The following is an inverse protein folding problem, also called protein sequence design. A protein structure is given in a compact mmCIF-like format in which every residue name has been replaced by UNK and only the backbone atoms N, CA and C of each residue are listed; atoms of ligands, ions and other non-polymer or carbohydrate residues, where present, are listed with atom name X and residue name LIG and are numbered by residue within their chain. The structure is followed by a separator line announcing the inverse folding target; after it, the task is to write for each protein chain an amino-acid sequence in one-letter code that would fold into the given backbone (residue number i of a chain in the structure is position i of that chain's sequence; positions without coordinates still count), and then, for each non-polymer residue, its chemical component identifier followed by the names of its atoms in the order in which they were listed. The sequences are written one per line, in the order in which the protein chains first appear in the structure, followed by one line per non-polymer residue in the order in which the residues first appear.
data_IF_295646683839
#
_entry.id   IF_295646683839
#
_cell.length_a   1.000
_cell.length_b   1.000
_cell.length_c   1.000
_cell.angle_alpha   90.00
_cell.angle_beta   90.00
_cell.angle_gamma   90.00
#
_symmetry.space_group_name_H-M   'P 1'
#
loop_
_entity.id
_entity.type
_entity.pdbx_description
1 polymer ?
#
# COMPACT_ATOMS: atom_id res chain seq x y z
N UNK A 1 -35.54 -35.03 -9.89
CA UNK A 1 -34.86 -35.20 -11.07
C UNK A 1 -35.00 -36.44 -11.34
N UNK A 2 -35.42 -36.54 -12.66
CA UNK A 2 -35.67 -37.93 -13.33
C UNK A 2 -33.80 -37.92 -13.75
N UNK A 3 -34.02 -38.76 -14.25
CA UNK A 3 -32.21 -39.86 -14.91
C UNK A 3 -31.98 -39.30 -16.17
N UNK A 4 -33.17 -39.21 -16.82
CA UNK A 4 -33.04 -38.32 -17.86
C UNK A 4 -32.95 -36.83 -18.34
N UNK A 5 -33.46 -36.27 -17.13
CA UNK A 5 -33.09 -34.75 -17.25
C UNK A 5 -31.68 -34.29 -16.55
N UNK A 6 -31.09 -35.50 -15.62
CA UNK A 6 -29.33 -35.52 -15.26
C UNK A 6 -28.44 -35.89 -16.58
N UNK A 7 -28.73 -37.00 -17.56
CA UNK A 7 -28.10 -36.95 -18.50
C UNK A 7 -28.38 -36.03 -19.87
N UNK A 8 -29.77 -35.75 -19.69
CA UNK A 8 -29.72 -34.29 -20.54
C UNK A 8 -28.85 -33.26 -20.05
N UNK A 9 -28.59 -33.01 -19.08
CA UNK A 9 -28.27 -31.60 -18.25
C UNK A 9 -26.62 -31.90 -18.33
N UNK A 10 -26.14 -33.08 -18.00
CA UNK A 10 -24.58 -33.47 -18.30
C UNK A 10 -24.52 -33.14 -19.64
N UNK A 11 -24.58 -33.43 -20.80
CA UNK A 11 -24.71 -33.45 -22.23
C UNK A 11 -24.46 -32.72 -22.48
N UNK A 12 -25.16 -31.40 -22.10
CA UNK A 12 -25.23 -30.00 -22.40
C UNK A 12 -23.65 -29.43 -21.52
N UNK A 13 -23.76 -29.54 -20.25
CA UNK A 13 -22.38 -28.83 -19.43
C UNK A 13 -21.62 -29.51 -20.50
N UNK A 14 -21.01 -30.37 -20.81
CA UNK A 14 -20.26 -30.66 -21.14
C UNK A 14 -19.60 -29.92 -22.68
N UNK A 15 -20.56 -29.29 -23.41
CA UNK A 15 -20.29 -28.75 -24.68
C UNK A 15 -19.95 -27.20 -24.04
N UNK A 16 -20.25 -26.67 -22.93
CA UNK A 16 -19.60 -25.40 -22.54
C UNK A 16 -18.06 -25.21 -21.89
N UNK A 17 -17.65 -26.44 -21.90
CA UNK A 17 -16.07 -26.09 -21.39
C UNK A 17 -15.66 -27.91 -21.08
N UNK A 18 -14.56 -27.34 -20.26
CA UNK A 18 -13.52 -28.64 -20.78
C UNK A 18 -13.68 -29.22 -19.36
N UNK A 19 -15.01 -29.03 -18.24
CA UNK A 19 -14.77 -30.17 -17.13
C UNK A 19 -15.95 -30.07 -16.92
N UNK A 20 -16.87 -30.45 -16.03
CA UNK A 20 -18.20 -30.62 -15.84
C UNK A 20 -18.20 -30.87 -14.29
N UNK A 21 -18.81 -29.77 -13.52
CA UNK A 21 -18.42 -29.95 -11.75
C UNK A 21 -20.51 -30.07 -11.29
N UNK A 22 -20.38 -31.23 -10.50
CA UNK A 22 -21.96 -31.56 -9.74
C UNK A 22 -21.51 -30.99 -8.45
N UNK A 23 -22.60 -30.09 -8.34
CA UNK A 23 -22.69 -29.61 -6.88
C UNK A 23 -23.80 -30.02 -6.41
N UNK A 24 -23.91 -29.87 -4.64
CA UNK A 24 -25.06 -30.07 -4.38
C UNK A 24 -26.30 -28.31 -4.60
N UNK A 25 -27.75 -28.76 -4.57
CA UNK A 25 -27.93 -27.70 -5.15
C UNK A 25 -28.84 -27.01 -3.69
N UNK A 26 -28.57 -25.84 -3.73
CA UNK A 26 -28.80 -24.41 -2.38
C UNK A 26 -30.24 -24.41 -2.86
N UNK A 27 -31.12 -23.86 -1.99
CA UNK A 27 -32.19 -23.07 -2.17
C UNK A 27 -32.04 -21.43 -1.67
N UNK A 28 -32.47 -20.89 -2.64
CA UNK A 28 -32.30 -19.50 -2.10
C UNK A 28 -32.11 -18.72 -3.07
N UNK A 29 -32.10 -17.47 -3.00
CA UNK A 29 -31.39 -16.08 -3.84
C UNK A 29 -29.26 -16.52 -3.61
N UNK A 30 -29.18 -16.15 -4.70
CA UNK A 30 -27.69 -15.92 -4.44
C UNK A 30 -27.45 -14.49 -4.31
N UNK A 31 -26.25 -14.46 -3.05
CA UNK A 31 -26.12 -12.97 -2.85
C UNK A 31 -24.73 -12.95 -2.79
N UNK A 32 -24.07 -11.63 -3.31
CA UNK A 32 -22.96 -11.30 -3.15
C UNK A 32 -21.89 -10.57 -2.03
N UNK A 33 -21.46 -10.94 -0.91
CA UNK A 33 -20.83 -10.19 0.02
C UNK A 33 -19.87 -9.36 -0.28
N UNK A 34 -19.11 -8.04 0.07
CA UNK A 34 -18.21 -7.55 0.21
C UNK A 34 -17.51 -7.37 1.05
N UNK A 35 -16.65 -8.09 1.43
CA UNK A 35 -15.28 -7.78 2.82
C UNK A 35 -14.03 -7.39 2.82
N UNK A 36 -13.91 -6.21 3.89
CA UNK A 36 -12.91 -5.74 3.63
C UNK A 36 -12.14 -5.67 4.84
N UNK A 37 -11.51 -6.13 5.35
CA UNK A 37 -10.63 -5.59 6.48
C UNK A 37 -11.13 -6.79 7.51
N UNK A 38 -11.80 -7.59 6.77
CA UNK A 38 -12.14 -8.57 8.09
C UNK A 38 -14.00 -7.78 8.38
N UNK A 39 -14.66 -6.73 7.47
CA UNK A 39 -15.59 -7.03 7.58
C UNK A 39 -16.59 -6.46 6.59
N UNK A 40 -17.90 -6.59 6.82
CA UNK A 40 -18.94 -6.78 5.51
C UNK A 40 -18.87 -5.15 5.53
N UNK A 41 -18.99 -4.76 3.98
CA UNK A 41 -18.71 -3.32 3.59
C UNK A 41 -20.02 -3.66 2.92
N UNK A 42 -20.09 -4.15 1.88
CA UNK A 42 -21.73 -4.56 1.35
C UNK A 42 -21.98 -5.58 0.63
N UNK A 43 -23.25 -5.36 0.84
CA UNK A 43 -24.17 -7.29 0.33
C UNK A 43 -25.14 -6.59 -0.92
N UNK A 44 -24.88 -7.22 -1.62
CA UNK A 44 -25.72 -7.33 -3.52
C UNK A 44 -26.69 -9.01 -3.19
N UNK A 45 -28.18 -8.75 -3.78
CA UNK A 45 -28.76 -10.02 -4.22
C UNK A 45 -28.55 -10.37 -5.95
N UNK A 46 -29.03 -11.05 -6.33
CA UNK A 46 -29.01 -11.87 -7.43
C UNK A 46 -30.51 -10.86 -7.85
N UNK A 47 -30.68 -10.11 -9.07
CA UNK A 47 -31.84 -9.80 -9.59
C UNK A 47 -32.92 -10.63 -9.72
N UNK A 48 -34.29 -10.53 -9.61
CA UNK A 48 -35.47 -11.80 -10.08
C UNK A 48 -36.16 -10.81 -10.66
N UNK A 49 -36.73 -11.00 -11.65
CA UNK A 49 -37.03 -10.89 -13.23
C UNK A 49 -38.10 -11.50 -13.32
N UNK A 50 -39.42 -10.60 -12.94
CA UNK A 50 -41.03 -11.34 -13.76
C UNK A 50 -41.63 -10.14 -15.07
N UNK A 51 -42.50 -11.17 -15.18
CA UNK A 51 -43.69 -10.15 -16.33
C UNK A 51 -44.85 -10.59 -15.65
N UNK A 52 -45.44 -9.45 -15.80
CA UNK A 52 -47.39 -9.65 -15.62
C UNK A 52 -47.97 -10.17 -16.76
N UNK A 53 -48.59 -11.01 -17.06
CA UNK A 53 -49.40 -11.21 -18.06
C UNK A 53 -50.47 -10.09 -18.39
N UNK A 54 -51.31 -9.19 -19.62
CA UNK A 54 -52.10 -8.75 -19.41
C UNK A 54 -53.19 -9.76 -20.52
N UNK A 55 -53.11 -10.64 -21.13
CA UNK A 55 -54.18 -11.67 -21.45
C UNK A 55 -54.19 -11.63 -23.46
N UNK A 56 -52.53 -10.57 -23.85
CA UNK A 56 -52.96 -10.08 -24.96
C UNK A 56 -51.77 -10.54 -25.46
N UNK A 57 -50.43 -9.88 -25.08
CA UNK A 57 -49.28 -10.18 -25.27
C UNK A 57 -48.40 -11.83 -24.77
N UNK A 58 -47.76 -11.76 -25.42
CA UNK A 58 -46.44 -13.23 -25.71
C UNK A 58 -45.56 -12.65 -24.42
N UNK A 59 -45.20 -13.70 -24.18
CA UNK A 59 -44.23 -13.41 -22.78
C UNK A 59 -42.59 -12.74 -23.48
N UNK A 60 -42.86 -12.86 -24.68
CA UNK A 60 -41.24 -12.14 -25.42
C UNK A 60 -41.83 -10.50 -25.13
N UNK A 61 -42.92 -10.24 -25.73
CA UNK A 61 -43.36 -9.00 -26.18
C UNK A 61 -43.47 -8.61 -24.11
N UNK A 62 -43.80 -9.15 -23.52
CA UNK A 62 -43.79 -8.49 -21.74
C UNK A 62 -42.87 -8.87 -21.18
N UNK A 63 -41.66 -9.20 -22.05
CA UNK A 63 -40.25 -9.18 -21.25
C UNK A 63 -39.64 -7.71 -21.95
N UNK A 64 -39.53 -7.73 -22.95
CA UNK A 64 -39.33 -6.16 -24.01
C UNK A 64 -39.98 -5.16 -23.00
N UNK A 65 -41.52 -5.23 -22.84
CA UNK A 65 -41.95 -3.71 -22.56
C UNK A 65 -42.10 -3.65 -21.08
N UNK A 66 -42.01 -4.75 -20.32
CA UNK A 66 -41.49 -4.79 -18.85
C UNK A 66 -40.58 -4.61 -18.27
N UNK A 67 -39.49 -5.27 -18.65
CA UNK A 67 -38.38 -5.44 -18.42
C UNK A 67 -36.95 -4.93 -19.33
N UNK A 68 -37.03 -5.20 -20.42
CA UNK A 68 -35.94 -4.66 -21.10
C UNK A 68 -36.07 -3.18 -21.67
N UNK A 69 -37.22 -2.45 -21.69
CA UNK A 69 -37.78 -1.28 -21.38
C UNK A 69 -36.50 -0.13 -20.26
N UNK A 70 -36.05 -0.76 -19.11
CA UNK A 70 -35.63 0.03 -17.99
C UNK A 70 -34.15 0.55 -18.93
N UNK A 71 -33.78 2.02 -18.97
CA UNK A 71 -32.83 2.45 -19.47
C UNK A 71 -31.35 2.01 -18.93
N UNK A 72 -31.99 1.25 -18.05
CA UNK A 72 -29.99 0.73 -17.23
C UNK A 72 -29.96 -0.57 -17.93
N UNK A 73 -30.53 -1.13 -18.66
CA UNK A 73 -30.18 -2.48 -19.21
C UNK A 73 -29.79 -2.02 -20.57
N UNK A 74 -28.59 -3.28 -21.08
CA UNK A 74 -28.20 -2.87 -22.44
C UNK A 74 -26.97 -3.75 -22.77
N UNK A 75 -26.63 -3.99 -24.00
CA UNK A 75 -25.52 -5.09 -24.36
C UNK A 75 -23.86 -4.95 -23.46
N UNK A 76 -23.92 -3.45 -23.53
CA UNK A 76 -22.10 -3.13 -23.20
C UNK A 76 -22.23 -3.04 -21.52
N UNK A 77 -20.75 -3.32 -21.13
CA UNK A 77 -20.00 -3.15 -19.92
C UNK A 77 -20.78 -2.26 -19.12
N UNK A 78 -20.76 -1.25 -19.54
CA UNK A 78 -21.20 0.28 -18.67
C UNK A 78 -23.06 -0.04 -18.28
N UNK A 79 -23.55 -0.86 -18.82
CA UNK A 79 -24.77 -0.96 -18.05
C UNK A 79 -24.98 -1.74 -16.73
N UNK A 80 -26.03 -1.39 -16.02
CA UNK A 80 -25.87 -2.02 -14.94
C UNK A 80 -26.67 -3.23 -15.07
N UNK A 81 -27.30 -3.79 -16.17
CA UNK A 81 -28.78 -4.47 -16.40
C UNK A 81 -28.18 -5.19 -17.34
N UNK A 82 -27.96 -6.88 -17.66
CA UNK A 82 -28.57 -6.88 -18.90
C UNK A 82 -29.54 -6.86 -19.65
N UNK A 83 -29.84 -7.22 -20.93
CA UNK A 83 -31.01 -7.25 -21.67
C UNK A 83 -31.48 -8.85 -21.60
N UNK A 84 -32.88 -9.03 -21.41
CA UNK A 84 -33.03 -10.55 -21.01
C UNK A 84 -33.43 -10.71 -22.63
N UNK A 85 -33.11 -11.82 -23.37
CA UNK A 85 -33.49 -12.81 -24.51
C UNK A 85 -33.69 -14.38 -24.28
N UNK A 86 -34.96 -14.60 -24.69
CA UNK A 86 -35.05 -16.14 -24.51
C UNK A 86 -34.36 -17.02 -25.64
N UNK A 87 -34.22 -16.47 -26.33
CA UNK A 87 -33.32 -17.31 -27.51
C UNK A 87 -31.98 -17.39 -27.05
N UNK A 88 -31.45 -16.44 -26.37
CA UNK A 88 -29.75 -16.48 -26.73
C UNK A 88 -29.94 -16.59 -24.69
N UNK A 89 -30.68 -17.27 -23.80
CA UNK A 89 -31.31 -17.20 -22.35
C UNK A 89 -31.34 -18.54 -22.38
N UNK A 90 -30.85 -20.15 -22.50
CA UNK A 90 -31.21 -21.12 -22.22
C UNK A 90 -32.18 -21.50 -20.63
N UNK A 91 -31.16 -20.55 -19.22
CA UNK A 91 -31.90 -20.23 -18.42
C UNK A 91 -32.93 -20.34 -18.24
N UNK A 92 -33.31 -18.86 -18.45
CA UNK A 92 -34.26 -17.90 -18.46
C UNK A 92 -35.07 -19.08 -19.17
N UNK A 93 -35.21 -19.65 -20.27
CA UNK A 93 -36.43 -19.97 -21.22
C UNK A 93 -36.69 -21.34 -20.56
N UNK A 94 -35.66 -22.12 -19.48
CA UNK A 94 -36.12 -23.22 -19.20
C UNK A 94 -36.65 -22.86 -17.65
N UNK A 95 -36.29 -21.82 -16.99
CA UNK A 95 -37.28 -20.82 -16.00
C UNK A 95 -38.48 -20.74 -16.14
N UNK A 96 -38.67 -20.62 -17.32
CA UNK A 96 -40.08 -20.19 -18.18
C UNK A 96 -40.90 -21.33 -18.31
N UNK A 97 -40.15 -22.52 -18.72
CA UNK A 97 -40.95 -23.47 -19.38
C UNK A 97 -41.40 -24.87 -17.91
N UNK A 98 -40.74 -24.37 -16.99
CA UNK A 98 -41.22 -24.85 -15.87
C UNK A 98 -42.12 -24.79 -14.95
N UNK A 99 -42.66 -23.48 -15.91
CA UNK A 99 -44.10 -22.90 -15.53
C UNK A 99 -45.29 -23.05 -16.08
N UNK A 100 -44.88 -24.34 -17.14
CA UNK A 100 -46.02 -24.29 -18.08
C UNK A 100 -45.79 -23.36 -19.24
N UNK A 101 -44.86 -22.55 -19.69
CA UNK A 101 -45.25 -21.86 -20.58
C UNK A 101 -44.08 -21.86 -21.43
N UNK A 102 -44.29 -21.23 -22.93
CA UNK A 102 -43.38 -21.24 -23.97
C UNK A 102 -43.08 -19.91 -24.44
N UNK A 103 -42.03 -19.16 -24.92
CA UNK A 103 -42.00 -18.34 -25.59
C UNK A 103 -42.99 -17.45 -26.01
N UNK A 104 -43.79 -17.76 -26.84
CA UNK A 104 -44.66 -17.46 -27.27
C UNK A 104 -46.52 -17.51 -26.84
N UNK A 105 -46.37 -18.16 -25.76
CA UNK A 105 -47.30 -18.14 -24.68
C UNK A 105 -48.13 -16.55 -24.37
N UNK A 106 -48.85 -16.48 -24.59
CA UNK A 106 -49.91 -15.24 -24.11
C UNK A 106 -49.97 -15.93 -22.49
N UNK A 107 -49.47 -15.36 -21.56
CA UNK A 107 -50.14 -15.53 -19.92
C UNK A 107 -51.43 -15.17 -19.61
N UNK A 108 -52.52 -15.95 -18.76
CA UNK A 108 -53.52 -14.84 -18.46
C UNK A 108 -53.24 -13.71 -17.78
N UNK A 109 -54.55 -12.52 -17.76
CA UNK A 109 -54.47 -11.57 -17.22
C UNK A 109 -53.71 -11.35 -15.66
N UNK A 110 -53.06 -10.90 -15.25
CA UNK A 110 -52.70 -10.71 -13.70
C UNK A 110 -51.64 -11.79 -13.57
N UNK A 111 -51.52 -12.97 -14.51
CA UNK A 111 -51.02 -13.85 -13.73
C UNK A 111 -49.33 -13.75 -13.75
N UNK A 112 -48.33 -13.96 -12.75
CA UNK A 112 -47.41 -13.71 -12.41
C UNK A 112 -46.50 -14.70 -13.38
N UNK A 113 -45.25 -14.35 -14.16
CA UNK A 113 -44.43 -15.52 -14.77
C UNK A 113 -42.65 -14.81 -14.32
N UNK A 114 -42.25 -15.98 -13.58
CA UNK A 114 -40.97 -16.05 -13.36
C UNK A 114 -40.03 -15.71 -14.43
N UNK A 115 -39.04 -14.91 -15.08
CA UNK A 115 -38.35 -14.88 -16.07
C UNK A 115 -36.67 -15.55 -15.74
N UNK A 116 -36.03 -14.60 -14.65
CA UNK A 116 -34.97 -14.31 -14.37
C UNK A 116 -34.86 -14.87 -12.25
N UNK A 117 -34.50 -16.06 -12.30
CA UNK A 117 -34.40 -16.37 -10.59
C UNK A 117 -33.52 -15.77 -9.75
N UNK A 118 -31.89 -15.62 -10.87
CA UNK A 118 -30.71 -15.28 -10.17
C UNK A 118 -29.76 -14.91 -11.22
N UNK A 119 -30.15 -13.46 -11.54
CA UNK A 119 -29.47 -12.49 -12.48
C UNK A 119 -28.33 -12.12 -11.90
N UNK A 120 -27.77 -11.15 -12.78
CA UNK A 120 -26.94 -9.58 -11.66
C UNK A 120 -27.25 -9.27 -10.44
N UNK A 121 -25.98 -9.11 -9.94
CA UNK A 121 -26.41 -8.81 -8.28
C UNK A 121 -26.28 -6.82 -8.69
N UNK A 122 -27.59 -6.64 -8.15
CA UNK A 122 -27.74 -5.18 -8.54
C UNK A 122 -28.57 -4.67 -7.16
N UNK A 123 -29.35 -5.83 -6.63
CA UNK A 123 -29.97 -5.24 -5.56
C UNK A 123 -29.08 -4.60 -4.11
N UNK A 124 -29.09 -3.87 -3.93
CA UNK A 124 -28.22 -3.26 -2.58
C UNK A 124 -29.33 -4.05 -1.65
N UNK A 125 -28.51 -5.35 -0.49
CA UNK A 125 -29.15 -5.60 0.90
C UNK A 125 -27.90 -5.75 1.91
N UNK A 126 -27.16 -4.88 2.02
CA UNK A 126 -26.26 -5.04 2.92
C UNK A 126 -27.30 -5.01 4.60
N UNK A 127 -27.43 -3.15 4.63
CA UNK A 127 -28.22 -3.54 6.10
C UNK A 127 -29.24 -4.32 6.45
N UNK A 128 -29.60 -5.65 5.28
CA UNK A 128 -30.65 -6.56 6.41
C UNK A 128 -29.28 -7.79 6.25
N UNK A 129 -28.58 -8.04 6.00
CA UNK A 129 -27.58 -9.10 6.50
C UNK A 129 -27.72 -9.32 7.47
N UNK A 130 -28.26 -10.64 8.00
CA UNK A 130 -27.89 -11.42 9.44
C UNK A 130 -26.69 -10.98 9.85
N UNK A 131 -26.11 -10.29 10.83
CA UNK A 131 -25.02 -9.95 11.58
C UNK A 131 -24.14 -11.64 11.50
N UNK A 132 -24.22 -12.82 12.24
CA UNK A 132 -23.94 -14.02 11.90
C UNK A 132 -23.38 -14.53 10.62
N UNK A 133 -24.65 -14.14 9.58
CA UNK A 133 -23.97 -14.39 8.06
C UNK A 133 -22.43 -13.52 7.62
N UNK A 134 -23.02 -12.46 7.95
CA UNK A 134 -21.29 -11.37 7.91
C UNK A 134 -20.53 -11.86 8.49
N UNK A 135 -20.60 -12.32 9.69
CA UNK A 135 -19.44 -12.84 10.43
C UNK A 135 -18.77 -14.33 9.79
N UNK A 136 -19.84 -14.74 9.63
CA UNK A 136 -19.34 -16.11 8.73
C UNK A 136 -18.54 -15.97 7.37
N UNK A 137 -19.06 -14.91 6.30
CA UNK A 137 -18.61 -14.30 5.54
C UNK A 137 -17.37 -14.03 5.70
N UNK A 138 -16.81 -12.93 6.64
CA UNK A 138 -15.61 -12.50 6.77
C UNK A 138 -14.65 -13.67 7.73
N UNK A 139 -15.38 -14.53 8.36
CA UNK A 139 -14.62 -15.95 8.50
C UNK A 139 -13.73 -16.69 7.48
N UNK A 140 -15.02 -16.66 6.71
CA UNK A 140 -14.33 -17.57 5.11
C UNK A 140 -13.49 -16.53 4.57
N UNK A 141 -13.14 -15.61 4.30
CA UNK A 141 -12.41 -14.67 3.71
C UNK A 141 -10.95 -14.90 4.49
N UNK A 142 -11.09 -14.88 5.59
CA UNK A 142 -9.93 -14.92 6.35
C UNK A 142 -9.14 -15.89 5.95
N UNK A 143 -9.87 -17.60 6.50
CA UNK A 143 -9.58 -18.66 6.14
C UNK A 143 -8.57 -18.77 4.86
N UNK A 144 -8.99 -18.09 3.27
CA UNK A 144 -8.48 -18.01 2.46
C UNK A 144 -7.43 -17.32 2.59
N UNK A 145 -7.50 -16.39 3.55
CA UNK A 145 -6.17 -15.25 3.53
C UNK A 145 -6.04 -13.94 2.61
N UNK A 146 -7.05 -13.46 2.31
CA UNK A 146 -7.72 -12.22 2.22
C UNK A 146 -8.37 -11.38 2.62
N UNK A 147 -7.75 -10.14 2.59
CA UNK A 147 -8.28 -8.63 3.11
C UNK A 147 -9.36 -8.03 2.17
N UNK A 148 -9.05 -8.46 0.99
CA UNK A 148 -10.33 -7.61 0.38
C UNK A 148 -11.08 -9.20 -0.50
N UNK A 149 -11.80 -9.16 0.16
CA UNK A 149 -12.88 -10.77 -0.77
C UNK A 149 -14.31 -10.48 -0.85
N UNK A 150 -14.56 -11.03 -2.45
CA UNK A 150 -16.01 -11.36 -2.40
C UNK A 150 -16.65 -13.00 -2.04
N UNK A 151 -17.56 -12.81 -1.04
CA UNK A 151 -18.42 -13.61 -0.75
C UNK A 151 -19.44 -14.12 -1.34
N UNK A 152 -19.63 -15.15 -2.42
CA UNK A 152 -20.97 -15.42 -3.04
C UNK A 152 -21.40 -16.70 -1.98
N UNK A 153 -22.85 -16.40 -1.66
CA UNK A 153 -23.85 -17.22 -0.99
C UNK A 153 -24.99 -17.24 -1.33
N UNK A 154 -25.65 -18.78 -1.30
CA UNK A 154 -26.73 -18.63 -1.60
C UNK A 154 -27.98 -19.11 -0.11
N UNK A 155 -29.33 -18.17 -0.11
CA UNK A 155 -30.06 -18.26 1.28
C UNK A 155 -31.49 -18.16 0.92
N UNK A 156 -32.44 -18.65 1.44
CA UNK A 156 -33.55 -17.74 1.01
C UNK A 156 -34.24 -16.57 1.87
N UNK A 157 -33.58 -16.31 2.73
CA UNK A 157 -33.39 -14.90 3.52
C UNK A 157 -31.94 -14.54 4.32
N UNK A 158 -31.45 -13.41 3.52
CA UNK A 158 -30.13 -12.86 3.94
C UNK A 158 -30.37 -12.53 5.18
N UNK A 159 -31.45 -11.99 5.89
CA UNK A 159 -31.29 -11.57 7.35
C UNK A 159 -31.58 -12.56 8.31
N UNK A 160 -31.75 -14.26 8.25
CA UNK A 160 -31.62 -15.05 9.05
C UNK A 160 -30.28 -15.21 9.26
N UNK A 161 -29.98 -15.88 10.18
CA UNK A 161 -28.26 -16.87 10.00
C UNK A 161 -28.58 -18.05 9.20
N UNK A 162 -27.24 -17.79 8.70
CA UNK A 162 -27.06 -18.88 6.96
C UNK A 162 -27.09 -20.81 7.73
N UNK A 163 -26.72 -21.03 8.45
CA UNK A 163 -26.88 -22.18 9.46
C UNK A 163 -28.05 -22.74 9.59
N UNK A 164 -28.72 -21.64 9.39
CA UNK A 164 -30.66 -21.95 10.41
C UNK A 164 -31.43 -22.32 9.16
N UNK A 165 -31.05 -22.03 7.79
CA UNK A 165 -31.66 -21.84 6.35
C UNK A 165 -30.93 -23.11 5.10
N UNK A 166 -30.25 -23.94 6.05
CA UNK A 166 -29.85 -24.56 4.98
C UNK A 166 -28.97 -23.52 3.50
N UNK A 167 -28.30 -22.16 4.15
CA UNK A 167 -27.56 -21.77 3.17
C UNK A 167 -26.33 -22.27 3.32
N UNK A 168 -25.06 -21.48 2.02
CA UNK A 168 -24.16 -21.62 1.48
C UNK A 168 -23.46 -20.97 1.09
N UNK A 169 -22.15 -20.81 1.36
CA UNK A 169 -20.96 -20.10 0.70
C UNK A 169 -20.61 -21.00 -0.57
N UNK A 170 -20.72 -20.56 -1.61
CA UNK A 170 -20.64 -20.99 -2.69
C UNK A 170 -19.01 -20.79 -3.77
N UNK A 171 -18.88 -19.25 -3.26
CA UNK A 171 -17.32 -18.98 -3.80
C UNK A 171 -16.94 -18.15 -2.72
N UNK A 172 -15.27 -18.08 -3.05
CA UNK A 172 -14.68 -16.51 -2.19
C UNK A 172 -13.90 -16.33 -3.27
N UNK A 173 -14.03 -14.87 -3.76
CA UNK A 173 -13.13 -14.53 -4.85
C UNK A 173 -12.30 -13.32 -4.55
N UNK A 174 -11.20 -13.29 -5.38
CA UNK A 174 -9.80 -12.47 -4.30
C UNK A 174 -9.86 -11.22 -5.63
N UNK A 175 -10.91 -10.97 -6.29
CA UNK A 175 -11.08 -10.09 -7.41
C UNK A 175 -12.37 -9.59 -7.16
N UNK A 176 -12.87 -9.29 -6.43
CA UNK A 176 -14.53 -8.82 -6.20
C UNK A 176 -14.63 -7.60 -7.26
N UNK A 177 -15.76 -8.01 -8.23
CA UNK A 177 -16.74 -6.93 -9.30
C UNK A 177 -17.16 -5.56 -7.78
N UNK A 178 -17.20 -4.71 -8.09
CA UNK A 178 -17.24 -3.03 -7.14
C UNK A 178 -18.72 -2.36 -7.63
N UNK A 179 -18.88 -2.39 -9.20
CA UNK A 179 -19.52 -1.60 -9.75
C UNK A 179 -20.93 -1.86 -9.11
N UNK A 180 -21.67 -3.09 -8.75
CA UNK A 180 -22.66 -3.86 -8.21
C UNK A 180 -22.97 -2.81 -6.81
N UNK A 181 -21.99 -2.85 -6.38
CA UNK A 181 -22.00 -2.13 -4.83
C UNK A 181 -22.10 -0.75 -4.70
N UNK A 182 -21.33 -0.04 -5.86
CA UNK A 182 -21.61 1.40 -6.32
C UNK A 182 -22.65 2.23 -7.03
N UNK A 183 -23.29 1.23 -7.55
CA UNK A 183 -24.09 1.13 -8.55
C UNK A 183 -25.25 0.58 -8.50
N UNK A 184 -26.14 0.38 -7.32
CA UNK A 184 -27.00 -1.01 -7.30
C UNK A 184 -28.46 -0.69 -8.53
N UNK A 185 -28.51 -1.27 -8.81
CA UNK A 185 -30.49 -0.86 -9.04
C UNK A 185 -31.66 -0.85 -8.50
N UNK A 186 -31.74 -1.29 -7.38
CA UNK A 186 -32.07 -0.72 -6.06
C UNK A 186 -31.14 -0.98 -5.05
N UNK A 187 -32.12 -0.25 -3.89
CA UNK A 187 -30.97 0.32 -2.47
C UNK A 187 -29.90 1.33 -2.81
N UNK A 188 -29.10 1.41 -1.73
CA UNK A 188 -27.86 2.51 -1.88
C UNK A 188 -26.95 2.21 -2.16
N UNK A 189 -26.14 3.12 -2.98
CA UNK A 189 -24.36 2.81 -2.68
C UNK A 189 -23.85 2.56 -1.56
N UNK A 190 -22.81 1.39 -1.72
CA UNK A 190 -22.18 1.55 -0.81
C UNK A 190 -20.65 2.32 -0.96
N UNK A 191 -20.71 2.73 0.04
CA UNK A 191 -18.92 3.75 -0.30
C UNK A 191 -17.83 2.73 -0.06
N UNK A 192 -17.51 1.72 -1.06
CA UNK A 192 -16.81 0.34 -0.91
C UNK A 192 -15.50 0.59 -1.01
N UNK A 193 -15.30 1.78 -1.99
CA UNK A 193 -13.74 2.22 -2.87
C UNK A 193 -12.99 2.95 -1.27
N UNK A 194 -14.27 3.84 -0.87
CA UNK A 194 -13.50 4.69 0.68
C UNK A 194 -12.98 3.30 1.88
N UNK A 195 -13.85 2.02 1.74
CA UNK A 195 -13.22 1.32 2.53
C UNK A 195 -12.09 0.54 2.30
N UNK A 196 -12.23 0.33 1.68
CA UNK A 196 -10.57 -0.14 0.64
C UNK A 196 -9.47 0.63 1.04
N UNK A 197 -9.38 1.83 0.89
CA UNK A 197 -8.43 2.81 0.51
C UNK A 197 -8.31 3.06 2.65
N UNK A 198 -9.35 2.95 3.27
CA UNK A 198 -9.00 3.23 4.84
C UNK A 198 -8.55 1.72 5.39
N UNK A 199 -8.25 0.62 4.51
CA UNK A 199 -7.92 -0.68 4.86
C UNK A 199 -6.33 -0.64 4.25
N UNK A 200 -6.25 -0.28 3.82
CA UNK A 200 -5.07 0.10 2.64
C UNK A 200 -4.28 0.65 3.70
N UNK A 201 -4.63 1.68 4.10
CA UNK A 201 -4.00 3.02 4.83
C UNK A 201 -4.84 3.32 5.89
N UNK A 202 -4.44 2.30 6.88
CA UNK A 202 -5.36 2.58 8.20
C UNK A 202 -4.41 3.49 8.84
N UNK A 203 -5.60 4.83 9.84
CA UNK A 203 -5.29 5.66 10.37
C UNK A 203 -4.66 7.13 10.05
N UNK A 204 -4.66 7.06 9.07
CA UNK A 204 -3.78 8.15 7.55
C UNK A 204 -2.71 7.92 7.35
N UNK A 205 -1.84 6.61 7.60
CA UNK A 205 -1.01 6.26 7.03
C UNK A 205 -0.84 6.61 5.71
N UNK A 206 -0.01 6.92 4.77
CA UNK A 206 0.25 7.28 3.72
C UNK A 206 1.18 6.42 2.97
N UNK A 207 0.90 4.92 3.71
CA UNK A 207 1.72 3.81 3.20
C UNK A 207 3.22 3.95 2.44
N UNK A 208 4.01 5.07 2.94
CA UNK A 208 5.29 5.18 2.55
C UNK A 208 6.27 4.89 3.71
N UNK A 209 7.37 4.40 3.62
CA UNK A 209 8.36 3.92 4.12
C UNK A 209 9.19 5.15 4.53
N UNK A 210 9.97 4.84 6.19
CA UNK A 210 11.06 5.53 6.13
C UNK A 210 12.15 5.91 5.17
N UNK A 211 12.42 7.28 4.19
CA UNK A 211 13.48 6.86 3.73
C UNK A 211 14.77 8.14 3.76
N UNK A 212 16.38 7.97 4.19
CA UNK A 212 16.84 8.68 4.50
C UNK A 212 17.75 8.74 3.67
N UNK A 213 18.18 9.91 3.12
CA UNK A 213 18.83 9.87 1.98
C UNK A 213 20.24 11.18 2.23
N UNK A 214 21.74 10.16 1.60
CA UNK A 214 22.78 11.07 2.28
C UNK A 214 23.77 11.40 1.28
N UNK A 215 23.97 12.66 0.98
CA UNK A 215 24.70 13.10 0.33
C UNK A 215 25.96 14.25 0.94
N UNK A 216 26.96 14.25 0.18
CA UNK A 216 28.21 15.25 0.36
C UNK A 216 29.71 14.47 -0.27
N UNK A 217 30.47 14.89 0.17
CA UNK A 217 31.94 14.95 -0.65
C UNK A 217 32.54 13.34 -0.36
N UNK A 218 32.21 13.71 0.69
CA UNK A 218 32.99 12.11 1.38
C UNK A 218 31.89 11.70 2.73
N UNK A 219 32.81 10.51 3.18
CA UNK A 219 31.85 9.33 4.15
C UNK A 219 30.67 9.04 3.62
N UNK A 220 30.36 9.86 2.73
CA UNK A 220 28.49 8.81 2.35
C UNK A 220 28.19 7.31 2.49
N UNK A 221 28.92 6.88 2.31
CA UNK A 221 28.48 5.20 2.12
C UNK A 221 29.12 5.20 3.72
N UNK A 222 29.80 5.09 4.11
CA UNK A 222 29.67 4.97 5.84
C UNK A 222 28.96 5.39 5.93
N UNK A 223 28.43 6.38 6.22
CA UNK A 223 27.32 6.93 6.61
C UNK A 223 26.11 5.99 6.30
N UNK A 224 25.71 6.26 5.25
CA UNK A 224 24.58 5.19 4.73
C UNK A 224 24.98 3.56 5.14
N UNK A 225 25.81 3.44 5.54
CA UNK A 225 25.67 1.52 5.82
C UNK A 225 25.50 1.73 7.51
N UNK A 226 25.83 3.00 7.85
CA UNK A 226 25.93 2.64 9.65
C UNK A 226 24.53 3.01 10.09
N UNK A 227 23.66 4.03 9.12
CA UNK A 227 22.38 4.26 9.63
C UNK A 227 21.52 2.57 9.02
N UNK A 228 22.07 2.82 8.06
CA UNK A 228 21.17 1.08 7.42
C UNK A 228 21.50 0.35 8.69
N UNK A 229 22.43 -0.29 8.95
CA UNK A 229 22.54 -0.72 10.29
C UNK A 229 21.81 -0.68 11.68
N UNK A 230 21.47 0.57 12.03
CA UNK A 230 20.79 1.07 13.10
C UNK A 230 19.58 0.90 13.13
N UNK A 231 18.97 1.12 11.25
CA UNK A 231 17.65 0.48 11.45
C UNK A 231 17.48 -0.76 11.58
N UNK A 232 18.27 -1.54 10.65
CA UNK A 232 17.88 -3.05 10.47
C UNK A 232 18.49 -3.83 12.53
N UNK A 233 19.16 -3.03 13.71
CA UNK A 233 18.76 -3.33 14.56
C UNK A 233 17.85 -2.44 15.48
N UNK A 234 17.08 -1.84 15.26
CA UNK A 234 15.73 -1.67 15.67
C UNK A 234 14.31 -2.15 15.31
N UNK A 235 14.72 -3.64 14.78
CA UNK A 235 13.90 -4.42 13.86
C UNK A 235 13.44 -4.21 12.27
N UNK A 236 13.84 -3.12 11.51
CA UNK A 236 13.17 -2.70 10.35
C UNK A 236 13.99 -3.73 9.23
N UNK A 237 12.93 -4.24 8.57
CA UNK A 237 13.77 -4.56 7.10
C UNK A 237 14.28 -2.96 6.13
N UNK A 238 15.48 -3.54 5.92
CA UNK A 238 16.16 -2.22 5.92
C UNK A 238 16.96 -2.52 4.10
N UNK A 239 16.82 -1.56 3.37
CA UNK A 239 17.09 -1.97 1.97
C UNK A 239 18.11 -0.39 2.29
N UNK A 240 19.23 -0.73 1.69
CA UNK A 240 20.18 0.27 1.22
C UNK A 240 20.99 0.58 -0.52
N UNK A 241 21.13 1.61 -0.83
CA UNK A 241 21.70 1.84 -2.13
C UNK A 241 22.53 2.56 -2.03
N UNK A 242 24.41 2.00 -2.08
CA UNK A 242 24.84 3.03 -2.11
C UNK A 242 26.73 2.38 -2.73
N UNK A 243 27.92 2.89 -2.81
CA UNK A 243 28.98 2.99 -3.36
C UNK A 243 29.25 1.41 -3.35
N UNK A 244 29.16 0.70 -2.24
CA UNK A 244 29.31 -0.83 -1.84
C UNK A 244 28.31 -1.91 -2.55
N UNK A 245 27.37 -1.65 -2.82
CA UNK A 245 26.86 -2.35 -3.80
C UNK A 245 25.05 -1.87 -3.26
N UNK A 246 23.86 -2.87 -3.89
CA UNK A 246 22.72 -3.27 -3.32
C UNK A 246 21.89 -4.02 -2.01
N UNK A 247 21.83 -3.40 -1.23
CA UNK A 247 21.67 -4.19 0.14
C UNK A 247 20.02 -4.54 1.04
N UNK A 248 19.57 -5.58 1.08
CA UNK A 248 18.44 -5.54 2.03
C UNK A 248 18.60 -6.21 3.40
N UNK A 249 18.49 -5.61 4.13
CA UNK A 249 19.06 -6.20 5.30
C UNK A 249 20.70 -5.94 5.49
N UNK A 250 21.55 -7.53 5.93
CA UNK A 250 22.51 -7.73 5.88
C UNK A 250 23.16 -8.24 4.46
N UNK A 251 22.35 -9.03 3.64
CA UNK A 251 22.30 -9.73 2.15
C UNK A 251 22.83 -8.36 0.90
N UNK A 252 23.67 -8.50 0.53
CA UNK A 252 24.18 -7.69 -0.75
C UNK A 252 23.54 -8.46 -2.07
N UNK A 253 22.65 -7.89 -2.74
CA UNK A 253 21.77 -8.51 -3.47
C UNK A 253 22.83 -8.32 -4.83
N UNK A 254 23.34 -7.19 -4.86
CA UNK A 254 24.32 -6.69 -6.31
C UNK A 254 25.66 -5.92 -5.81
N UNK A 255 26.50 -6.65 -6.17
CA UNK A 255 27.46 -5.69 -5.68
C UNK A 255 28.23 -4.79 -6.97
N UNK A 256 28.77 -4.31 -6.56
CA UNK A 256 29.27 -2.72 -7.07
C UNK A 256 28.47 -1.46 -6.81
N UNK A 257 28.80 -0.33 -7.67
CA UNK A 257 28.58 1.10 -7.58
C UNK A 257 26.58 0.96 -7.50
N UNK A 258 26.20 0.73 -6.46
CA UNK A 258 24.44 1.01 -6.41
C UNK A 258 23.55 2.37 -6.01
N UNK A 259 24.79 2.89 -6.02
CA UNK A 259 24.90 4.62 -5.43
C UNK A 259 23.76 5.43 -6.41
N UNK A 260 22.88 4.99 -7.61
CA UNK A 260 22.15 4.88 -8.84
C UNK A 260 20.67 4.86 -8.27
N UNK A 261 19.93 5.54 -9.78
CA UNK A 261 18.49 5.25 -9.50
C UNK A 261 17.82 4.42 -10.01
N UNK A 262 18.60 3.27 -10.16
CA UNK A 262 18.02 2.21 -10.75
C UNK A 262 17.90 1.57 -9.20
N UNK A 263 19.05 1.31 -8.82
CA UNK A 263 19.33 0.61 -8.03
C UNK A 263 18.43 1.34 -6.40
N UNK A 264 18.12 2.70 -6.14
CA UNK A 264 17.07 2.89 -5.26
C UNK A 264 15.80 2.84 -5.56
N UNK A 265 15.65 2.73 -6.90
CA UNK A 265 14.34 2.51 -7.46
C UNK A 265 13.75 0.72 -7.29
N UNK A 266 14.76 -0.22 -7.43
CA UNK A 266 14.64 -1.50 -7.15
C UNK A 266 13.97 -1.76 -5.63
N UNK A 267 14.72 -0.85 -4.50
CA UNK A 267 14.65 -1.01 -3.42
C UNK A 267 12.91 -0.54 -3.39
N UNK A 268 12.60 0.53 -3.25
CA UNK A 268 11.42 0.87 -3.28
C UNK A 268 10.26 0.40 -3.65
N UNK A 269 10.20 -0.51 -4.64
CA UNK A 269 9.72 -1.38 -5.57
C UNK A 269 9.46 -2.55 -4.19
N UNK A 270 10.26 -3.07 -3.64
CA UNK A 270 10.67 -4.23 -2.54
C UNK A 270 9.81 -4.05 -1.73
N UNK A 271 8.41 -5.06 -2.17
CA UNK A 271 7.43 -4.99 -0.64
C UNK A 271 8.00 -5.53 1.21
N UNK A 272 9.32 -6.14 0.83
CA UNK A 272 9.87 -6.49 1.85
C UNK A 272 10.56 -5.43 2.81
N UNK A 273 10.51 -4.31 1.88
CA UNK A 273 11.48 -3.17 2.64
C UNK A 273 10.38 -2.43 3.32
N UNK A 274 10.92 -2.24 4.47
CA UNK A 274 10.33 -1.06 6.00
C UNK A 274 10.59 0.02 6.15
N UNK A 275 12.21 0.06 5.37
CA UNK A 275 12.98 1.62 5.61
C UNK A 275 13.77 1.43 4.91
N UNK A 276 14.20 2.62 4.04
CA UNK A 276 15.13 2.91 2.97
C UNK A 276 16.73 3.59 3.22
N UNK A 277 17.63 3.39 2.84
CA UNK A 277 18.79 4.45 3.04
C UNK A 277 19.75 4.60 1.47
N UNK A 278 19.29 5.38 1.30
CA UNK A 278 19.85 5.46 -0.31
C UNK A 278 21.56 7.23 -0.35
N UNK A 279 22.03 6.18 -0.71
CA UNK A 279 23.98 7.10 -0.86
C UNK A 279 23.34 8.00 -2.09
N UNK A 280 23.97 9.41 -1.99
CA UNK A 280 23.31 10.26 -3.34
C UNK A 280 24.62 11.28 -4.07
N UNK A 281 25.52 10.63 -5.07
CA UNK A 281 26.09 11.17 -5.30
C UNK A 281 26.03 12.69 -6.28
N UNK A 282 26.84 14.17 -6.41
CA UNK A 282 25.87 15.01 -7.36
C UNK A 282 25.95 14.81 -8.58
N UNK A 283 26.52 13.92 -8.80
CA UNK A 283 26.60 13.25 -10.09
C UNK A 283 25.48 12.52 -10.45
N UNK A 284 25.06 11.81 -10.05
CA UNK A 284 23.64 10.96 -9.46
C UNK A 284 22.72 11.76 -9.53
N UNK A 285 22.40 12.92 -8.80
CA UNK A 285 21.54 13.68 -8.65
C UNK A 285 21.51 14.79 -9.93
N UNK A 286 22.70 14.79 -10.54
CA UNK A 286 22.39 15.73 -11.91
C UNK A 286 22.16 14.90 -12.83
N UNK A 287 22.58 13.92 -13.26
CA UNK A 287 22.19 13.19 -14.00
C UNK A 287 21.23 12.21 -14.03
N UNK A 288 20.61 12.33 -13.42
CA UNK A 288 19.19 10.85 -13.07
C UNK A 288 18.63 11.25 -12.09
N UNK A 289 18.66 12.48 -11.04
CA UNK A 289 17.60 13.15 -10.50
C UNK A 289 17.99 12.05 -9.11
N UNK A 290 16.59 11.81 -8.19
CA UNK A 290 16.54 11.12 -6.96
C UNK A 290 15.51 10.13 -6.68
N UNK A 291 15.54 8.73 -6.47
CA UNK A 291 14.76 8.16 -6.79
C UNK A 291 13.00 7.99 -5.50
N UNK A 292 13.48 9.17 -5.08
CA UNK A 292 12.30 9.54 -4.25
C UNK A 292 12.09 11.18 -3.89
N UNK A 293 10.63 11.40 -3.59
CA UNK A 293 10.30 12.72 -3.62
C UNK A 293 10.31 13.36 -2.74
N UNK A 294 10.52 12.61 -1.43
CA UNK A 294 10.65 13.40 -0.23
C UNK A 294 11.16 12.26 0.70
N UNK A 295 11.91 12.52 1.96
CA UNK A 295 12.87 12.09 2.80
C UNK A 295 12.71 12.50 3.91
N UNK A 296 12.16 11.55 5.09
CA UNK A 296 12.40 11.27 6.77
C UNK A 296 13.22 12.07 7.13
N UNK A 297 14.55 11.88 6.35
CA UNK A 297 16.05 12.35 7.06
C UNK A 297 16.86 12.92 5.57
N UNK A 298 17.75 13.88 5.87
CA UNK A 298 18.51 14.35 4.98
C UNK A 298 19.67 14.29 5.47
N UNK A 299 20.96 13.93 5.22
CA UNK A 299 22.04 14.13 5.56
C UNK A 299 22.94 14.61 4.83
N UNK A 300 23.94 15.90 5.21
CA UNK A 300 25.20 16.15 4.68
C UNK A 300 26.35 16.14 5.13
N UNK A 301 27.13 14.89 4.81
CA UNK A 301 28.33 14.75 5.41
C UNK A 301 29.16 15.54 5.64
N UNK A 302 29.64 16.55 4.58
CA UNK A 302 30.94 17.52 4.19
C UNK A 302 31.12 17.93 2.61
N UNK A 303 31.20 18.91 2.42
CA UNK A 303 31.22 19.97 1.03
C UNK A 303 32.94 20.26 0.64
N UNK A 304 33.00 19.96 -0.16
CA UNK A 304 34.61 20.03 -0.64
C UNK A 304 34.39 20.95 -2.25
N UNK A 305 34.04 21.80 -2.59
CA UNK A 305 33.08 22.26 -3.77
C UNK A 305 33.90 22.13 -5.01
N UNK A 306 35.07 22.22 -4.51
CA UNK A 306 36.52 21.86 -5.99
C UNK A 306 36.08 19.83 -6.67
N UNK A 307 35.52 19.25 -5.50
CA UNK A 307 35.46 18.28 -6.28
C UNK A 307 34.24 17.99 -7.19
N UNK A 308 33.15 19.05 -6.93
CA UNK A 308 31.67 18.81 -7.65
C UNK A 308 31.51 19.74 -8.95
N UNK A 309 33.20 20.73 -8.76
CA UNK A 309 32.89 21.11 -10.39
C UNK A 309 33.91 20.78 -11.69
N UNK A 310 33.55 21.07 -12.77
CA UNK A 310 33.80 20.39 -14.10
C UNK A 310 33.25 19.41 -14.65
N UNK A 311 32.30 19.09 -13.58
CA UNK A 311 31.12 17.82 -14.64
C UNK A 311 29.68 18.57 -14.71
N UNK A 312 28.49 18.17 -15.61
CA UNK A 312 27.16 18.86 -15.67
C UNK A 312 27.57 20.40 -15.69
N UNK A 313 28.15 21.13 -16.13
CA UNK A 313 28.52 22.63 -16.27
C UNK A 313 28.25 23.07 -14.85
N UNK A 314 28.63 22.24 -13.52
CA UNK A 314 28.86 22.92 -12.24
C UNK A 314 30.14 23.48 -12.40
N UNK A 315 30.49 24.67 -12.13
CA UNK A 315 31.81 25.50 -12.16
C UNK A 315 32.21 26.18 -10.69
N UNK A 316 30.89 26.67 -9.79
CA UNK A 316 30.82 27.62 -9.05
C UNK A 316 30.20 26.86 -7.64
N UNK A 317 31.16 27.48 -6.90
CA UNK A 317 30.56 27.10 -4.93
C UNK A 317 29.44 27.16 -5.15
N UNK A 318 28.71 28.04 -5.83
CA UNK A 318 26.86 28.43 -5.22
C UNK A 318 26.04 27.39 -6.29
N UNK A 319 26.88 26.91 -6.99
CA UNK A 319 25.94 26.15 -8.20
C UNK A 319 26.10 24.53 -7.08
N UNK A 320 26.97 24.26 -6.71
CA UNK A 320 27.77 22.60 -5.99
C UNK A 320 26.54 22.93 -4.57
N UNK A 321 26.12 24.27 -4.37
CA UNK A 321 25.61 24.69 -3.30
C UNK A 321 23.98 23.73 -3.44
N UNK A 322 23.41 24.79 -4.64
CA UNK A 322 22.29 24.46 -5.17
C UNK A 322 21.96 23.15 -5.51
N UNK A 323 22.54 21.99 -6.03
CA UNK A 323 22.70 20.75 -5.92
C UNK A 323 22.76 19.79 -4.41
N UNK A 324 23.36 20.39 -3.69
CA UNK A 324 23.64 19.31 -2.44
C UNK A 324 22.27 19.85 -1.57
N UNK A 325 22.07 20.83 -1.76
CA UNK A 325 20.58 21.84 -1.01
C UNK A 325 19.48 21.02 -1.27
N UNK A 326 19.70 20.36 -2.43
CA UNK A 326 18.19 19.33 -2.92
C UNK A 326 18.02 17.72 -1.59
N UNK A 327 18.99 17.98 -1.24
CA UNK A 327 18.88 16.87 0.05
C UNK A 327 17.56 17.42 1.05
N UNK A 328 18.17 18.21 1.34
CA UNK A 328 17.49 19.35 2.71
C UNK A 328 15.82 19.89 1.81
N UNK A 329 15.67 20.33 1.20
CA UNK A 329 14.42 20.59 0.32
C UNK A 329 14.07 19.37 0.37
N UNK A 330 14.19 18.19 -0.03
CA UNK A 330 13.44 17.35 0.06
C UNK A 330 12.76 16.44 1.85
N UNK A 331 13.15 17.00 2.71
CA UNK A 331 12.75 16.57 4.04
C UNK A 331 11.83 16.93 4.61
N UNK A 332 11.00 15.91 4.80
CA UNK A 332 9.21 16.28 4.92
C UNK A 332 9.36 17.40 6.22
N UNK A 333 8.56 18.13 6.33
CA UNK A 333 7.86 19.20 7.99
C UNK A 333 8.22 18.53 8.94
N UNK A 334 7.80 16.89 9.26
CA UNK A 334 7.96 16.11 10.17
C UNK A 334 9.52 15.54 10.58
N UNK A 335 10.50 15.78 9.33
CA UNK A 335 11.06 15.16 8.95
C UNK A 335 12.72 16.15 9.55
N UNK A 336 14.12 15.54 9.13
CA UNK A 336 15.19 16.16 10.00
C UNK A 336 16.31 16.67 8.71
N UNK A 337 16.73 17.56 8.94
CA UNK A 337 18.16 17.90 8.23
C UNK A 337 19.47 17.53 9.07
N UNK A 338 20.22 16.80 8.99
CA UNK A 338 21.45 16.69 9.52
C UNK A 338 22.78 16.81 8.52
N UNK A 339 23.16 18.23 9.55
CA UNK A 339 24.15 19.31 8.89
C UNK A 339 25.69 18.73 9.54
N UNK A 340 26.59 19.48 9.13
CA UNK A 340 27.89 19.17 9.74
C UNK A 340 27.95 20.67 10.20
N UNK A 341 28.03 21.01 11.12
CA UNK A 341 28.48 22.83 11.48
C UNK A 341 29.53 23.26 12.06
N UNK A 342 30.56 22.88 11.07
CA UNK A 342 32.12 23.16 10.86
C UNK A 342 31.60 23.71 9.82
N UNK A 343 31.12 23.40 8.98
CA UNK A 343 30.79 24.26 7.20
C UNK A 343 29.73 24.88 7.14
N UNK A 344 30.02 26.07 6.94
CA UNK A 344 29.30 27.51 6.39
C UNK A 344 28.43 27.39 5.65
N UNK A 345 28.90 26.82 4.53
CA UNK A 345 27.63 26.00 3.44
C UNK A 345 26.91 25.05 4.05
N UNK A 346 27.01 24.10 4.84
CA UNK A 346 25.85 23.70 5.27
C UNK A 346 24.57 24.12 6.17
N UNK A 347 25.54 25.33 7.63
CA UNK A 347 24.94 26.15 8.28
C UNK A 347 24.33 27.30 7.56
N UNK A 348 24.72 27.40 5.88
CA UNK A 348 23.56 28.09 5.49
C UNK A 348 22.78 27.63 4.99
N UNK A 349 22.30 25.94 4.94
CA UNK A 349 21.52 25.52 4.09
C UNK A 349 20.33 25.10 5.66
N UNK A 350 21.01 25.22 6.72
CA UNK A 350 19.70 24.97 7.89
C UNK A 350 18.37 25.88 7.61
N UNK A 351 18.10 26.97 7.66
CA UNK A 351 17.03 27.94 7.16
C UNK A 351 16.35 27.50 5.96
N UNK A 352 16.64 27.06 4.97
CA UNK A 352 15.88 25.72 3.87
C UNK A 352 14.96 24.79 4.28
N UNK A 353 15.55 24.50 5.39
CA UNK A 353 14.58 23.05 5.48
C UNK A 353 13.09 23.10 6.43
N UNK A 354 12.29 22.51 5.46
CA UNK A 354 10.95 22.45 6.09
C UNK A 354 10.49 21.34 7.37
N UNK A 355 11.56 20.73 7.48
CA UNK A 355 11.94 20.04 9.28
C UNK A 355 12.77 20.43 10.07
N UNK A 356 13.08 19.82 11.12
CA UNK A 356 13.85 20.11 12.10
C UNK A 356 15.61 19.78 11.53
N UNK A 357 16.28 20.94 12.36
CA UNK A 357 17.93 20.39 11.71
C UNK A 357 18.86 20.37 12.85
N UNK A 358 19.70 18.90 12.74
CA UNK A 358 20.12 18.22 13.71
C UNK A 358 21.73 18.48 13.20
N UNK A 359 22.32 19.92 14.33
CA UNK A 359 23.76 19.71 13.36
C UNK A 359 24.48 18.88 14.10
N UNK A 360 25.77 18.77 13.97
CA UNK A 360 26.62 17.75 14.71
C UNK A 360 28.19 18.34 13.91
N UNK A 361 28.96 18.10 14.97
CA UNK A 361 30.17 18.51 14.64
C UNK A 361 31.21 17.63 16.08
N UNK A 362 32.25 17.51 15.87
CA UNK A 362 33.53 17.43 16.90
C UNK A 362 33.61 18.30 17.55
N UNK A 363 34.09 19.69 17.45
CA UNK A 363 33.91 20.63 18.37
C UNK A 363 32.86 20.91 18.74
N UNK A 364 32.18 21.27 20.34
CA UNK A 364 30.97 21.64 20.86
C UNK A 364 31.07 23.03 20.77
N UNK A 365 32.09 23.45 20.86
CA UNK A 365 32.62 25.10 21.06
C UNK A 365 32.31 26.25 19.77
N UNK A 366 31.83 25.53 18.53
CA UNK A 366 31.73 26.09 17.13
C UNK A 366 30.41 27.21 17.92
N UNK A 367 30.00 28.30 17.58
CA UNK A 367 29.38 29.25 17.61
C UNK A 367 28.28 28.91 16.74
N UNK A 368 28.06 28.16 15.88
CA UNK A 368 27.22 27.39 14.81
C UNK A 368 25.97 26.71 16.06
N UNK A 369 26.70 25.67 16.69
CA UNK A 369 26.47 24.40 17.62
C UNK A 369 25.96 25.27 18.51
N UNK A 370 26.38 25.73 19.38
CA UNK A 370 26.30 26.80 20.67
C UNK A 370 24.81 27.47 20.51
N UNK A 371 25.27 28.53 19.62
CA UNK A 371 23.56 29.05 18.98
C UNK A 371 22.50 28.30 18.63
N UNK A 372 22.76 27.29 18.08
CA UNK A 372 21.50 26.10 17.66
C UNK A 372 20.67 25.34 18.85
N UNK A 373 21.81 25.03 19.85
CA UNK A 373 21.90 24.47 20.61
C UNK A 373 20.94 25.77 22.20
N UNK A 374 21.09 26.96 22.41
CA UNK A 374 21.00 28.07 23.07
C UNK A 374 19.00 27.99 22.46
N UNK A 375 18.86 27.57 21.50
CA UNK A 375 16.97 28.12 20.66
C UNK A 375 16.88 26.81 20.84
N UNK A 376 17.34 25.41 22.00
CA UNK A 376 16.74 24.62 22.47
C UNK A 376 16.53 22.78 21.29
N UNK A 377 17.63 23.55 20.48
CA UNK A 377 17.34 22.06 18.99
C UNK A 377 18.33 21.44 19.16
N UNK A 378 18.53 20.06 18.73
CA UNK A 378 19.04 18.46 18.55
C UNK A 378 20.22 19.28 18.14
N UNK A 379 21.37 18.56 18.55
CA UNK A 379 22.67 18.33 18.34
C UNK A 379 23.53 17.37 18.67
N UNK A 380 24.49 16.71 17.89
CA UNK A 380 25.23 15.81 18.04
C UNK A 380 26.44 16.39 18.29
N UNK A 381 27.54 15.92 19.22
CA UNK A 381 28.55 16.21 19.31
C UNK A 381 30.09 15.23 20.22
N UNK A 382 30.68 15.61 20.08
CA UNK A 382 32.22 15.13 21.22
C UNK A 382 32.08 15.91 22.31
N UNK A 383 32.38 15.40 23.86
CA UNK A 383 32.12 16.10 25.00
C UNK A 383 33.21 14.57 25.45
N UNK A 384 34.27 14.96 26.28
CA UNK A 384 34.72 14.07 27.51
C UNK A 384 34.93 12.81 26.36
N UNK A 385 35.48 13.01 25.17
CA UNK A 385 35.69 11.69 24.52
C UNK A 385 34.34 10.59 24.26
N UNK A 386 32.97 11.37 24.68
CA UNK A 386 32.26 10.36 24.00
C UNK A 386 31.36 11.47 22.89
N UNK A 387 30.35 10.13 22.04
CA UNK A 387 29.37 10.96 21.38
C UNK A 387 28.13 11.02 22.54
N UNK A 388 27.71 12.90 22.07
CA UNK A 388 26.70 13.45 23.34
C UNK A 388 25.69 13.31 21.96
N UNK A 389 24.44 13.23 22.44
CA UNK A 389 23.25 13.34 21.77
C UNK A 389 22.64 14.78 22.84
N UNK A 390 22.21 16.15 21.94
CA UNK A 390 22.04 17.09 22.86
C UNK A 390 20.35 17.82 22.30
N UNK A 391 19.59 17.89 23.40
CA UNK A 391 18.38 18.13 23.32
C UNK A 391 18.16 19.82 23.84
N UNK A 392 19.00 21.08 23.30
CA UNK A 392 19.08 21.96 24.21
C UNK A 392 20.73 21.92 24.80
N UNK A 393 20.21 21.79 26.41
CA UNK A 393 20.92 21.86 27.42
C UNK A 393 20.71 20.43 28.13
N UNK A 394 19.92 20.17 27.61
CA UNK A 394 19.61 18.43 27.71
C UNK A 394 20.63 17.29 27.16
N UNK A 395 21.70 16.42 27.89
CA UNK A 395 22.56 16.54 27.33
C UNK A 395 22.82 14.46 27.71
N UNK A 396 22.85 13.14 26.33
CA UNK A 396 22.51 12.04 26.96
C UNK A 396 24.75 11.37 26.16
N UNK A 397 24.80 11.19 27.06
CA UNK A 397 26.03 10.50 26.35
C UNK A 397 25.91 9.05 26.10
N UNK A 398 26.30 8.15 24.92
CA UNK A 398 25.96 7.57 23.79
C UNK A 398 26.83 6.88 23.94
N UNK A 399 28.26 7.02 23.91
CA UNK A 399 29.24 5.87 24.28
C UNK A 399 30.54 6.89 23.86
N UNK A 400 31.41 5.91 24.30
CA UNK A 400 32.95 6.62 24.30
C UNK A 400 33.38 6.02 23.03
N UNK A 401 34.68 7.16 22.55
CA UNK A 401 34.88 6.70 21.25
C UNK A 401 35.97 5.93 20.88
N UNK A 402 36.29 5.69 22.21
CA UNK A 402 37.62 3.77 22.66
C UNK A 402 36.59 3.01 22.12
N UNK A 403 35.06 3.23 22.59
CA UNK A 403 34.19 1.43 22.37
C UNK A 403 33.58 1.48 20.78
N UNK A 404 34.03 2.67 19.60
CA UNK A 404 34.24 2.47 18.14
C UNK A 404 34.91 2.60 17.50
N UNK A 405 34.75 1.08 17.15
CA UNK A 405 35.47 0.19 16.02
C UNK A 405 36.27 1.30 15.14
N UNK A 406 35.85 1.75 14.29
CA UNK A 406 35.76 2.68 13.21
C UNK A 406 36.78 4.38 13.29
N UNK A 407 36.53 4.72 14.62
CA UNK A 407 36.86 5.91 15.30
C UNK A 407 38.71 5.84 15.29
N UNK A 408 39.64 4.84 15.22
CA UNK A 408 40.44 4.91 15.56
C UNK A 408 41.02 4.80 17.03
N UNK A 409 39.84 4.36 17.81
CA UNK A 409 39.94 4.76 19.48
C UNK A 409 39.76 6.39 19.86
N UNK A 410 39.40 7.22 18.89
CA UNK A 410 39.29 7.88 18.79
C UNK A 410 40.42 9.63 18.51
N UNK A 411 40.89 9.25 17.22
CA UNK A 411 41.91 9.72 16.61
C UNK A 411 41.72 9.74 15.48
N UNK A 412 40.67 9.39 14.73
CA UNK A 412 40.31 9.87 13.10
C UNK A 412 39.19 10.76 13.18
N UNK A 413 39.03 11.99 13.08
CA UNK A 413 38.42 13.02 13.38
C UNK A 413 37.34 13.08 12.03
N UNK A 414 37.40 12.38 10.59
CA UNK A 414 36.77 11.79 9.80
C UNK A 414 36.13 11.20 9.89
N UNK A 415 36.08 9.87 10.61
CA UNK A 415 35.16 8.83 11.10
C UNK A 415 34.24 9.38 12.26
N UNK A 416 35.18 10.16 13.27
CA UNK A 416 34.15 10.65 14.05
C UNK A 416 32.85 11.07 13.40
N UNK A 417 32.86 11.87 12.68
CA UNK A 417 32.28 12.72 11.83
C UNK A 417 31.24 11.90 11.16
N UNK A 418 32.04 11.12 10.64
CA UNK A 418 30.83 10.20 10.28
C UNK A 418 29.95 9.02 11.26
N UNK A 419 30.10 9.29 12.50
CA UNK A 419 29.75 8.33 13.53
C UNK A 419 28.30 9.71 14.04
N UNK A 420 29.22 10.55 14.09
CA UNK A 420 28.20 11.74 14.56
C UNK A 420 27.08 12.64 13.76
N UNK A 421 27.24 12.49 12.24
CA UNK A 421 26.13 12.16 11.15
C UNK A 421 25.12 11.02 11.35
N UNK A 422 25.71 9.63 11.59
CA UNK A 422 24.67 8.70 11.35
C UNK A 422 23.67 8.43 12.80
N UNK A 423 24.33 9.12 14.31
CA UNK A 423 23.91 8.91 14.92
C UNK A 423 22.75 9.78 15.25
N UNK A 424 23.26 11.34 14.42
CA UNK A 424 21.96 12.32 14.20
C UNK A 424 20.39 11.84 13.20
N UNK A 425 21.10 11.19 12.27
CA UNK A 425 20.17 10.47 11.16
C UNK A 425 19.21 9.48 12.21
N UNK A 426 19.96 8.83 12.79
CA UNK A 426 19.28 7.71 13.61
C UNK A 426 18.40 8.24 14.88
N UNK A 427 18.88 8.80 15.34
CA UNK A 427 18.37 9.97 16.65
C UNK A 427 16.82 10.71 16.14
N UNK A 428 16.85 11.44 14.38
CA UNK A 428 15.47 11.89 14.09
C UNK A 428 15.04 10.56 14.01
N UNK A 429 15.17 9.81 13.28
CA UNK A 429 14.55 8.51 12.95
C UNK A 429 13.62 8.03 14.66
N UNK A 430 13.86 8.39 15.50
CA UNK A 430 13.50 8.10 16.75
C UNK A 430 14.01 6.50 17.39
N UNK A 431 15.10 6.34 16.62
CA UNK A 431 15.68 5.06 17.37
C UNK A 431 16.48 5.52 18.64
N UNK A 432 16.13 4.68 19.81
CA UNK A 432 16.81 4.38 20.91
C UNK A 432 17.98 4.61 21.47
N UNK A 433 18.38 5.37 22.26
CA UNK A 433 19.87 6.02 22.69
C UNK A 433 20.79 4.42 22.75
N UNK A 434 19.80 3.15 23.46
CA UNK A 434 20.70 2.00 22.95
C UNK A 434 20.59 1.17 22.40
N UNK A 435 19.99 1.47 21.11
CA UNK A 435 20.39 0.59 19.72
C UNK A 435 21.19 1.63 19.17
N UNK A 436 21.50 3.01 19.13
CA UNK A 436 22.71 3.97 18.41
C UNK A 436 23.76 2.92 19.60
N UNK A 437 23.85 3.17 20.39
CA UNK A 437 25.35 3.03 21.24
C UNK A 437 26.08 1.31 20.38
N UNK A 438 24.65 0.38 20.79
CA UNK A 438 25.06 -0.78 20.56
C UNK A 438 25.39 -0.99 18.61
N UNK A 439 24.85 -0.07 17.68
CA UNK A 439 25.24 -0.18 16.68
C UNK A 439 26.35 0.32 16.36
N UNK A 440 26.88 1.42 17.47
CA UNK A 440 27.91 2.10 16.79
C UNK A 440 29.17 1.32 17.49
N UNK A 441 29.17 0.09 18.96
CA UNK A 441 30.01 -0.35 19.19
C UNK A 441 30.12 -1.46 18.39
N UNK A 442 29.38 -1.88 17.38
CA UNK A 442 29.44 -3.07 16.44
C UNK A 442 29.76 -2.87 15.17
N UNK A 443 29.55 -1.84 15.05
CA UNK A 443 29.78 -1.38 13.54
C UNK A 443 31.43 -1.74 13.36
N UNK A 444 31.59 -2.59 12.12
CA UNK A 444 32.98 -2.57 11.53
C UNK A 444 32.91 -2.39 10.05
N UNK A 445 33.89 -1.28 9.01
CA UNK A 445 34.05 -1.38 8.09
C UNK A 445 34.55 -2.66 7.28
N UNK A 446 33.45 -3.38 7.20
CA UNK A 446 34.38 -4.71 5.79
C UNK A 446 34.48 -4.39 5.22
#
# INVERSE_FOLDING_TARGET
MAREEVEAAYAAAVVEGSGVIVERYVRGSEHRLLIVGGKLAAAARGEVAKVIGDGQSTINELIDSQINSDPRRGAAEEFVLDIIDLSDNPVARLEVSRQGFTPDAIPPAGREVLIVRSGNHTDDVTDLVHPETAATASLAARIVGLDIAGVDLVCEDISRPLDAQRGAIVEVNAGPGLLMHLKPAIGQPRPVGRAIVDELFPNGDDGRIPVVGVTGSFGKTTVARLIARLLCLSGKHTGLACSDGLFVDRRCIDQGNGANWGSAHRILMNRSVEAAVFENGSDSILSEGLAYDRCQVGVITNVEAAKHCGRYYIETPEQVFTVLRTQVDLVLPAGAAVLNARQPMLVDMAPLCDGEVIFFAVDPDLPSLVEHRAQGRKAVFVRNRQVILASGQDEKAIVSLQGIPMTDGGRDDFQIENVLAASGAAWALGIGSEIIRTGLETFTLA
#
